data_IF_305686061204
#
_entry.id   IF_305686061204
#
_cell.length_a   1.000
_cell.length_b   1.000
_cell.length_c   1.000
_cell.angle_alpha   90.00
_cell.angle_beta   90.00
_cell.angle_gamma   90.00
#
_symmetry.space_group_name_H-M   'P 1'
#
loop_
_entity.id
_entity.type
_entity.pdbx_description
1 polymer ?
2 polymer ?
3 non-polymer ?
4 water ?
#
# COMPACT_ATOMS: atom_id res chain seq x y z
N UNK A 16 -9.69 31.54 -4.08
CA UNK A 16 -8.50 31.80 -3.25
C UNK A 16 -7.38 30.75 -3.49
N UNK A 17 -6.56 30.48 -2.46
CA UNK A 17 -5.63 29.34 -2.44
C UNK A 17 -6.31 27.99 -2.64
N UNK A 18 -7.56 27.88 -2.18
CA UNK A 18 -8.43 26.71 -2.41
C UNK A 18 -8.34 26.18 -3.83
N UNK A 19 -8.27 27.11 -4.79
CA UNK A 19 -8.18 26.77 -6.21
C UNK A 19 -6.92 25.99 -6.49
N UNK A 20 -5.78 26.50 -6.03
CA UNK A 20 -4.49 25.79 -6.14
C UNK A 20 -4.51 24.40 -5.49
N UNK A 21 -5.20 24.29 -4.35
CA UNK A 21 -5.28 23.05 -3.57
C UNK A 21 -6.12 21.99 -4.25
N UNK A 22 -7.26 22.45 -4.76
CA UNK A 22 -8.13 21.66 -5.62
C UNK A 22 -7.40 21.11 -6.84
N UNK A 23 -6.57 21.94 -7.45
CA UNK A 23 -5.81 21.58 -8.64
C UNK A 23 -4.73 20.54 -8.34
N UNK A 24 -4.18 20.62 -7.14
CA UNK A 24 -3.15 19.69 -6.68
C UNK A 24 -3.79 18.32 -6.44
N UNK A 25 -4.95 18.33 -5.78
CA UNK A 25 -5.77 17.14 -5.62
C UNK A 25 -6.05 16.42 -6.94
N UNK A 26 -6.41 17.18 -7.98
CA UNK A 26 -6.82 16.59 -9.25
C UNK A 26 -5.62 16.06 -10.05
N UNK A 27 -4.50 16.78 -9.96
CA UNK A 27 -3.22 16.29 -10.46
C UNK A 27 -2.86 14.94 -9.80
N UNK A 28 -2.94 14.90 -8.48
CA UNK A 28 -2.63 13.69 -7.73
C UNK A 28 -3.60 12.54 -8.02
N UNK A 29 -4.91 12.83 -8.12
CA UNK A 29 -5.88 11.80 -8.52
C UNK A 29 -5.53 11.18 -9.87
N UNK A 30 -5.19 12.03 -10.83
CA UNK A 30 -4.90 11.55 -12.17
C UNK A 30 -3.66 10.70 -12.22
N UNK A 31 -2.61 11.17 -11.57
CA UNK A 31 -1.37 10.43 -11.42
C UNK A 31 -1.57 9.07 -10.71
N UNK A 32 -2.47 9.05 -9.74
CA UNK A 32 -2.80 7.83 -9.01
C UNK A 32 -3.46 6.82 -9.94
N UNK A 33 -4.42 7.31 -10.70
CA UNK A 33 -5.11 6.52 -11.72
C UNK A 33 -4.12 5.86 -12.72
N UNK A 34 -3.11 6.61 -13.16
CA UNK A 34 -2.11 6.08 -14.07
C UNK A 34 -1.16 5.10 -13.38
N UNK A 35 -0.71 5.47 -12.18
CA UNK A 35 0.27 4.69 -11.44
C UNK A 35 -0.25 3.33 -10.97
N UNK A 36 -1.52 3.27 -10.55
CA UNK A 36 -2.02 2.07 -9.88
C UNK A 36 -3.03 1.38 -10.77
N UNK A 37 -2.85 0.06 -11.00
CA UNK A 37 -3.69 -0.59 -12.02
C UNK A 37 -5.16 -0.76 -11.59
N UNK A 38 -5.39 -1.24 -10.37
CA UNK A 38 -6.72 -1.50 -9.83
C UNK A 38 -7.11 -0.45 -8.81
N UNK A 39 -8.15 0.32 -9.11
CA UNK A 39 -8.59 1.41 -8.23
C UNK A 39 -9.39 0.78 -7.12
N UNK A 40 -9.54 1.49 -6.01
CA UNK A 40 -10.48 1.08 -4.97
C UNK A 40 -11.87 0.93 -5.56
N UNK A 41 -12.26 1.83 -6.49
CA UNK A 41 -13.62 1.83 -7.05
C UNK A 41 -13.95 0.48 -7.74
N UNK A 42 -13.05 0.02 -8.61
CA UNK A 42 -13.25 -1.23 -9.31
C UNK A 42 -13.25 -2.39 -8.33
N UNK A 43 -12.32 -2.36 -7.39
CA UNK A 43 -12.15 -3.43 -6.39
C UNK A 43 -13.39 -3.64 -5.53
N UNK A 44 -14.01 -2.56 -5.10
CA UNK A 44 -15.28 -2.66 -4.38
C UNK A 44 -16.37 -3.26 -5.28
N UNK A 45 -16.45 -2.78 -6.52
CA UNK A 45 -17.42 -3.28 -7.51
C UNK A 45 -17.33 -4.80 -7.65
N UNK A 46 -16.09 -5.27 -7.82
CA UNK A 46 -15.79 -6.69 -7.82
C UNK A 46 -16.25 -7.31 -6.49
N UNK A 47 -15.70 -6.85 -5.38
CA UNK A 47 -16.01 -7.37 -4.04
C UNK A 47 -17.49 -7.48 -3.64
N UNK A 48 -18.36 -6.70 -4.29
CA UNK A 48 -19.81 -6.71 -4.00
C UNK A 48 -20.64 -7.26 -5.16
N UNK A 49 -19.96 -7.86 -6.14
CA UNK A 49 -20.60 -8.40 -7.34
C UNK A 49 -21.34 -7.41 -8.23
N UNK A 50 -21.00 -6.12 -8.11
CA UNK A 50 -21.68 -5.04 -8.83
C UNK A 50 -20.97 -4.80 -10.15
N UNK A 51 -20.95 -5.85 -10.97
CA UNK A 51 -20.25 -5.81 -12.24
C UNK A 51 -20.71 -6.99 -13.08
N UNK A 52 -21.14 -6.74 -14.32
CA UNK A 52 -21.43 -7.81 -15.27
C UNK A 52 -20.08 -8.34 -15.76
N UNK A 53 -19.40 -9.01 -14.85
CA UNK A 53 -18.10 -9.63 -15.07
C UNK A 53 -18.09 -10.75 -14.05
N UNK A 54 -17.69 -11.95 -14.48
CA UNK A 54 -17.72 -13.14 -13.60
C UNK A 54 -16.91 -12.86 -12.34
N UNK A 55 -17.41 -13.33 -11.22
CA UNK A 55 -16.73 -13.13 -9.94
C UNK A 55 -15.33 -13.83 -9.96
N UNK A 56 -14.46 -13.46 -9.02
CA UNK A 56 -13.13 -14.06 -9.02
C UNK A 56 -13.09 -15.50 -8.47
N UNK A 57 -12.02 -16.23 -8.78
CA UNK A 57 -11.83 -17.58 -8.30
C UNK A 57 -11.43 -17.61 -6.82
N UNK A 58 -12.37 -18.02 -5.98
CA UNK A 58 -12.19 -18.02 -4.54
C UNK A 58 -11.21 -19.14 -4.14
N UNK A 59 -10.17 -18.79 -3.37
CA UNK A 59 -9.15 -19.72 -2.84
C UNK A 59 -9.24 -19.79 -1.33
N UNK A 60 -9.81 -20.89 -0.84
CA UNK A 60 -10.14 -21.09 0.59
C UNK A 60 -9.38 -22.26 1.25
N UNK A 61 -8.74 -23.12 0.45
CA UNK A 61 -8.02 -24.30 0.96
C UNK A 61 -6.99 -24.72 -0.07
N UNK A 62 -6.22 -25.77 0.26
CA UNK A 62 -5.18 -26.25 -0.63
C UNK A 62 -5.71 -26.72 -1.99
N UNK A 63 -6.85 -27.42 -1.99
CA UNK A 63 -7.53 -27.85 -3.24
C UNK A 63 -7.81 -26.67 -4.19
N UNK A 64 -8.48 -25.67 -3.64
CA UNK A 64 -8.89 -24.46 -4.36
C UNK A 64 -7.70 -23.76 -4.93
N UNK A 65 -6.65 -23.66 -4.13
CA UNK A 65 -5.38 -23.09 -4.56
C UNK A 65 -4.82 -23.85 -5.77
N UNK A 66 -4.85 -25.19 -5.73
CA UNK A 66 -4.42 -26.04 -6.85
C UNK A 66 -5.24 -25.76 -8.11
N UNK A 67 -6.56 -25.85 -7.97
CA UNK A 67 -7.50 -25.53 -9.04
C UNK A 67 -7.33 -24.11 -9.55
N UNK A 68 -7.01 -23.19 -8.64
CA UNK A 68 -6.83 -21.77 -8.94
C UNK A 68 -5.41 -21.25 -9.12
N UNK A 69 -4.42 -22.15 -9.12
CA UNK A 69 -3.02 -21.76 -9.36
C UNK A 69 -2.79 -21.35 -10.81
N UNK A 70 -3.62 -21.85 -11.73
CA UNK A 70 -3.63 -21.34 -13.12
C UNK A 70 -4.00 -19.87 -13.19
N UNK A 71 -4.92 -19.46 -12.31
CA UNK A 71 -5.38 -18.08 -12.21
C UNK A 71 -4.43 -17.13 -11.47
N UNK A 72 -3.53 -17.67 -10.65
CA UNK A 72 -2.58 -16.86 -9.86
C UNK A 72 -1.57 -16.14 -10.77
N UNK A 73 -1.33 -14.88 -10.44
CA UNK A 73 -0.49 -13.98 -11.22
C UNK A 73 1.00 -14.38 -11.30
N UNK A 74 1.49 -15.06 -10.28
CA UNK A 74 2.92 -15.40 -10.14
C UNK A 74 3.62 -15.90 -11.42
N UNK A 75 4.80 -15.33 -11.68
CA UNK A 75 5.75 -15.76 -12.74
C UNK A 75 7.12 -16.01 -12.10
N UNK A 85 8.93 -26.71 -3.02
CA UNK A 85 8.30 -25.62 -2.27
C UNK A 85 6.92 -26.03 -1.77
N UNK A 86 6.68 -25.81 -0.48
CA UNK A 86 5.37 -26.08 0.14
C UNK A 86 4.38 -24.92 -0.14
N UNK A 87 3.11 -25.16 0.18
CA UNK A 87 2.02 -24.22 -0.10
C UNK A 87 2.26 -22.83 0.51
N UNK A 88 2.39 -22.78 1.84
CA UNK A 88 2.67 -21.54 2.58
C UNK A 88 3.80 -20.74 1.96
N UNK A 89 4.88 -21.43 1.59
CA UNK A 89 6.03 -20.82 0.91
C UNK A 89 5.59 -20.25 -0.44
N UNK A 90 4.85 -21.05 -1.20
CA UNK A 90 4.39 -20.61 -2.53
C UNK A 90 3.46 -19.39 -2.46
N UNK A 91 2.49 -19.41 -1.56
CA UNK A 91 1.58 -18.25 -1.36
C UNK A 91 2.35 -16.98 -1.04
N UNK A 92 3.27 -17.08 -0.09
CA UNK A 92 4.10 -15.93 0.31
C UNK A 92 4.98 -15.43 -0.83
N UNK A 93 5.41 -16.33 -1.71
CA UNK A 93 6.19 -15.96 -2.91
C UNK A 93 5.33 -15.15 -3.87
N UNK A 94 4.13 -15.64 -4.14
CA UNK A 94 3.12 -14.92 -4.91
C UNK A 94 2.78 -13.56 -4.30
N UNK A 95 2.60 -13.53 -2.99
CA UNK A 95 2.38 -12.29 -2.26
C UNK A 95 3.63 -11.37 -2.36
N UNK A 96 4.80 -11.96 -2.44
CA UNK A 96 6.04 -11.20 -2.55
C UNK A 96 6.26 -10.59 -3.93
N UNK A 97 5.87 -11.32 -4.96
CA UNK A 97 5.92 -10.88 -6.36
C UNK A 97 5.14 -9.57 -6.51
N UNK A 98 3.90 -9.59 -6.06
CA UNK A 98 2.99 -8.45 -6.15
C UNK A 98 3.47 -7.26 -5.33
N UNK A 99 4.08 -7.53 -4.19
CA UNK A 99 4.70 -6.50 -3.34
C UNK A 99 5.73 -5.67 -4.08
N UNK A 100 6.62 -6.35 -4.81
CA UNK A 100 7.66 -5.69 -5.62
C UNK A 100 7.07 -4.76 -6.68
N UNK A 101 5.96 -5.17 -7.28
CA UNK A 101 5.31 -4.36 -8.29
C UNK A 101 4.64 -3.13 -7.67
N UNK A 102 4.13 -3.32 -6.45
CA UNK A 102 3.55 -2.23 -5.69
C UNK A 102 4.59 -1.16 -5.43
N UNK A 103 5.80 -1.58 -5.07
CA UNK A 103 6.89 -0.62 -4.84
C UNK A 103 7.24 0.11 -6.12
N UNK A 104 7.25 -0.61 -7.25
CA UNK A 104 7.44 0.04 -8.56
C UNK A 104 6.36 1.08 -8.81
N UNK A 105 5.13 0.77 -8.41
CA UNK A 105 3.99 1.66 -8.62
C UNK A 105 3.97 2.87 -7.69
N UNK A 106 4.28 2.63 -6.41
CA UNK A 106 4.37 3.71 -5.42
C UNK A 106 5.49 4.67 -5.81
N UNK A 107 6.62 4.12 -6.27
CA UNK A 107 7.79 4.91 -6.69
C UNK A 107 7.43 5.83 -7.85
N UNK A 108 6.70 5.33 -8.82
CA UNK A 108 6.24 6.13 -9.97
C UNK A 108 5.31 7.25 -9.58
N UNK A 109 4.37 6.95 -8.68
CA UNK A 109 3.48 7.94 -8.12
C UNK A 109 4.22 9.05 -7.36
N UNK A 110 5.13 8.65 -6.45
CA UNK A 110 6.04 9.58 -5.72
C UNK A 110 6.70 10.61 -6.64
N UNK A 111 7.31 10.13 -7.72
CA UNK A 111 7.89 10.98 -8.78
C UNK A 111 6.97 12.10 -9.26
N UNK A 112 5.68 11.81 -9.34
CA UNK A 112 4.68 12.79 -9.77
C UNK A 112 4.22 13.79 -8.72
N UNK A 113 4.54 13.54 -7.44
CA UNK A 113 4.14 14.47 -6.40
C UNK A 113 5.00 15.72 -6.59
N UNK A 114 4.36 16.89 -6.84
CA UNK A 114 5.15 18.10 -7.15
C UNK A 114 6.32 18.37 -6.20
N UNK A 115 7.51 18.46 -6.77
CA UNK A 115 8.72 18.76 -6.02
C UNK A 115 9.35 17.60 -5.27
N UNK A 116 8.85 16.38 -5.44
CA UNK A 116 9.47 15.22 -4.81
C UNK A 116 10.83 14.91 -5.49
N UNK A 117 10.86 14.98 -6.83
CA UNK A 117 12.08 14.65 -7.59
C UNK A 117 13.19 15.70 -7.37
N UNK A 118 12.77 16.96 -7.19
CA UNK A 118 13.70 18.05 -6.82
C UNK A 118 14.41 17.87 -5.48
N UNK A 119 13.82 17.09 -4.59
CA UNK A 119 14.51 16.70 -3.37
C UNK A 119 15.81 15.98 -3.68
N UNK A 120 16.64 15.90 -2.65
CA UNK A 120 17.86 15.16 -2.73
C UNK A 120 17.52 13.70 -2.99
N UNK A 121 18.12 13.10 -4.02
CA UNK A 121 17.94 11.68 -4.33
C UNK A 121 18.18 10.74 -3.13
N UNK A 122 19.04 11.11 -2.19
CA UNK A 122 19.23 10.30 -0.96
C UNK A 122 18.01 10.35 -0.04
N UNK A 123 17.31 11.47 -0.07
CA UNK A 123 16.05 11.63 0.66
C UNK A 123 14.85 10.97 -0.05
N UNK A 124 14.70 11.25 -1.35
CA UNK A 124 13.78 10.47 -2.19
C UNK A 124 13.81 8.99 -1.77
N UNK A 125 15.01 8.42 -1.70
CA UNK A 125 15.22 7.02 -1.30
C UNK A 125 14.76 6.76 0.13
N UNK A 126 15.16 7.61 1.07
CA UNK A 126 14.74 7.47 2.47
C UNK A 126 13.22 7.45 2.67
N UNK A 127 12.56 8.41 2.04
CA UNK A 127 11.11 8.56 2.08
C UNK A 127 10.41 7.28 1.63
N UNK A 128 10.75 6.84 0.41
CA UNK A 128 10.20 5.62 -0.14
C UNK A 128 10.46 4.40 0.73
N UNK A 129 11.69 4.28 1.19
CA UNK A 129 12.14 3.17 2.01
C UNK A 129 11.25 2.97 3.23
N UNK A 130 10.99 4.05 3.96
CA UNK A 130 10.03 4.02 5.09
C UNK A 130 8.55 4.11 4.68
N UNK A 131 8.28 4.79 3.56
CA UNK A 131 6.90 5.04 3.12
C UNK A 131 6.12 3.83 2.60
N UNK A 132 6.75 3.00 1.78
CA UNK A 132 6.06 1.97 1.00
C UNK A 132 5.21 0.97 1.79
N UNK A 133 5.69 0.51 2.93
CA UNK A 133 4.94 -0.46 3.74
C UNK A 133 3.67 0.11 4.33
N UNK A 134 3.73 1.39 4.68
CA UNK A 134 2.58 2.13 5.13
C UNK A 134 1.55 2.26 4.01
N UNK A 135 2.02 2.53 2.80
CA UNK A 135 1.16 2.63 1.62
C UNK A 135 0.66 1.27 1.12
N UNK A 136 1.45 0.22 1.31
CA UNK A 136 1.08 -1.13 0.88
C UNK A 136 -0.12 -1.58 1.69
N UNK A 137 -0.01 -1.41 2.99
CA UNK A 137 -1.14 -1.54 3.91
C UNK A 137 -2.37 -0.72 3.47
N UNK A 138 -2.15 0.52 3.05
CA UNK A 138 -3.25 1.36 2.56
C UNK A 138 -3.87 0.72 1.34
N UNK A 139 -3.03 0.35 0.38
CA UNK A 139 -3.45 -0.28 -0.87
C UNK A 139 -4.20 -1.60 -0.64
N UNK A 140 -3.59 -2.50 0.11
CA UNK A 140 -4.26 -3.75 0.49
C UNK A 140 -5.66 -3.51 1.04
N UNK A 141 -5.84 -2.52 1.89
CA UNK A 141 -7.17 -2.27 2.46
C UNK A 141 -8.23 -2.04 1.37
N UNK A 142 -7.89 -1.25 0.35
CA UNK A 142 -8.75 -1.14 -0.84
C UNK A 142 -9.20 -2.53 -1.40
N UNK A 143 -8.29 -3.50 -1.38
CA UNK A 143 -8.53 -4.87 -1.84
C UNK A 143 -9.12 -5.88 -0.85
N UNK A 144 -9.29 -5.47 0.40
CA UNK A 144 -9.79 -6.35 1.45
C UNK A 144 -11.19 -6.02 1.93
N UNK A 145 -11.84 -7.07 2.43
CA UNK A 145 -13.01 -6.97 3.28
C UNK A 145 -12.74 -7.84 4.49
N UNK A 146 -13.73 -7.99 5.38
CA UNK A 146 -13.57 -8.77 6.62
C UNK A 146 -13.15 -10.24 6.42
N UNK A 147 -13.52 -10.84 5.30
CA UNK A 147 -13.29 -12.26 5.04
C UNK A 147 -12.17 -12.65 4.08
N UNK A 148 -11.74 -11.74 3.22
CA UNK A 148 -10.66 -12.06 2.26
C UNK A 148 -10.10 -10.87 1.50
N UNK A 149 -9.20 -11.17 0.56
CA UNK A 149 -8.48 -10.19 -0.26
C UNK A 149 -8.54 -10.51 -1.75
N UNK A 150 -8.79 -9.49 -2.58
CA UNK A 150 -8.65 -9.64 -4.02
C UNK A 150 -7.19 -9.79 -4.43
N UNK A 151 -6.94 -10.74 -5.34
CA UNK A 151 -5.62 -10.91 -5.92
C UNK A 151 -5.72 -11.05 -7.43
N UNK A 152 -4.55 -11.01 -8.09
CA UNK A 152 -4.41 -11.05 -9.55
C UNK A 152 -5.36 -10.08 -10.23
N UNK A 153 -5.12 -8.81 -9.97
CA UNK A 153 -5.97 -7.71 -10.47
C UNK A 153 -7.43 -8.11 -10.45
N UNK A 154 -7.90 -8.47 -9.26
CA UNK A 154 -9.31 -8.85 -9.02
C UNK A 154 -9.83 -10.15 -9.61
N UNK A 155 -8.94 -10.99 -10.11
CA UNK A 155 -9.32 -12.26 -10.72
C UNK A 155 -9.42 -13.43 -9.73
N UNK A 156 -8.71 -13.31 -8.62
CA UNK A 156 -8.81 -14.26 -7.51
C UNK A 156 -9.24 -13.57 -6.23
N UNK A 157 -9.77 -14.36 -5.30
CA UNK A 157 -10.14 -13.91 -3.97
C UNK A 157 -9.63 -14.92 -2.94
N UNK A 158 -8.58 -14.57 -2.20
CA UNK A 158 -7.99 -15.46 -1.22
C UNK A 158 -8.54 -15.16 0.15
N UNK A 159 -9.05 -16.20 0.83
CA UNK A 159 -9.79 -16.00 2.08
C UNK A 159 -8.87 -15.78 3.28
N UNK A 160 -9.40 -15.04 4.23
CA UNK A 160 -8.69 -14.69 5.46
C UNK A 160 -8.48 -15.89 6.34
N UNK A 161 -9.54 -16.67 6.50
CA UNK A 161 -9.53 -17.95 7.22
C UNK A 161 -8.46 -18.91 6.69
N UNK A 162 -8.28 -18.92 5.37
CA UNK A 162 -7.27 -19.74 4.71
C UNK A 162 -5.85 -19.28 4.99
N UNK A 163 -5.64 -17.97 4.85
CA UNK A 163 -4.33 -17.33 5.10
C UNK A 163 -3.92 -17.47 6.54
N UNK A 164 -4.85 -17.15 7.44
CA UNK A 164 -4.76 -17.39 8.90
C UNK A 164 -4.34 -18.82 9.25
N UNK A 165 -5.01 -19.77 8.60
CA UNK A 165 -4.76 -21.19 8.83
C UNK A 165 -3.43 -21.72 8.31
N UNK A 166 -2.69 -20.95 7.52
CA UNK A 166 -1.35 -21.36 7.14
C UNK A 166 -0.46 -21.56 8.36
N UNK A 167 0.55 -22.42 8.20
CA UNK A 167 1.52 -22.67 9.28
C UNK A 167 2.28 -21.41 9.65
N UNK A 168 2.81 -21.39 10.86
CA UNK A 168 3.61 -20.26 11.33
C UNK A 168 4.98 -20.35 10.66
N UNK A 169 5.70 -19.25 10.48
CA UNK A 169 5.25 -17.87 10.79
C UNK A 169 4.25 -17.23 9.80
N UNK A 170 3.84 -17.97 8.78
CA UNK A 170 3.10 -17.41 7.66
C UNK A 170 1.63 -17.10 7.94
N UNK A 171 1.01 -17.85 8.85
CA UNK A 171 -0.41 -17.69 9.17
C UNK A 171 -0.80 -16.34 9.74
N UNK A 172 0.16 -15.68 10.39
CA UNK A 172 -0.07 -14.42 11.10
C UNK A 172 0.55 -13.22 10.36
N UNK A 173 0.95 -13.44 9.12
CA UNK A 173 1.55 -12.43 8.29
C UNK A 173 0.54 -11.40 7.75
N UNK A 174 -0.58 -11.89 7.21
CA UNK A 174 -1.60 -11.03 6.62
C UNK A 174 -2.65 -10.58 7.61
N UNK A 175 -2.84 -11.31 8.70
CA UNK A 175 -3.92 -11.00 9.64
C UNK A 175 -3.86 -9.56 10.23
N UNK A 176 -2.67 -9.06 10.58
CA UNK A 176 -2.59 -7.65 11.00
C UNK A 176 -3.04 -6.64 9.93
N UNK A 177 -2.78 -6.98 8.67
CA UNK A 177 -3.20 -6.16 7.54
C UNK A 177 -4.71 -6.23 7.36
N UNK A 178 -5.31 -7.40 7.57
CA UNK A 178 -6.78 -7.54 7.63
C UNK A 178 -7.40 -6.70 8.76
N UNK A 179 -6.81 -6.78 9.95
CA UNK A 179 -7.26 -6.05 11.15
C UNK A 179 -7.28 -4.54 10.96
N UNK A 180 -6.23 -4.03 10.31
CA UNK A 180 -6.12 -2.60 10.00
C UNK A 180 -7.19 -2.17 8.99
N UNK A 181 -7.37 -3.00 7.97
CA UNK A 181 -8.24 -2.69 6.86
C UNK A 181 -9.72 -2.59 7.24
N UNK A 182 -10.19 -3.37 8.22
CA UNK A 182 -11.62 -3.28 8.61
C UNK A 182 -11.83 -1.95 9.31
N UNK A 183 -10.86 -1.57 10.12
CA UNK A 183 -10.85 -0.25 10.76
C UNK A 183 -10.71 0.90 9.74
N UNK A 184 -9.77 0.76 8.82
CA UNK A 184 -9.48 1.81 7.86
C UNK A 184 -10.56 1.99 6.82
N UNK A 185 -11.20 0.89 6.44
CA UNK A 185 -12.25 0.96 5.42
C UNK A 185 -13.58 1.53 5.95
N UNK A 186 -13.80 1.44 7.27
CA UNK A 186 -14.89 2.16 7.95
C UNK A 186 -14.98 3.65 7.61
N UNK A 187 -13.84 4.25 7.26
CA UNK A 187 -13.78 5.66 6.87
C UNK A 187 -14.29 5.94 5.47
N UNK A 188 -14.50 4.89 4.70
CA UNK A 188 -15.17 5.02 3.42
C UNK A 188 -14.52 6.10 2.56
N UNK A 189 -13.20 6.07 2.50
CA UNK A 189 -12.47 6.97 1.65
C UNK A 189 -12.57 6.44 0.24
N UNK A 190 -12.57 7.34 -0.73
CA UNK A 190 -12.50 6.96 -2.13
C UNK A 190 -11.12 7.25 -2.73
N UNK A 191 -10.95 6.97 -4.01
CA UNK A 191 -9.67 7.08 -4.68
C UNK A 191 -9.07 8.47 -4.68
N UNK A 192 -9.94 9.47 -4.79
CA UNK A 192 -9.54 10.86 -4.78
C UNK A 192 -8.99 11.29 -3.41
N UNK A 193 -9.56 10.76 -2.35
CA UNK A 193 -9.04 10.97 -1.00
C UNK A 193 -7.71 10.26 -0.83
N UNK A 194 -7.70 8.98 -1.21
CA UNK A 194 -6.57 8.10 -1.09
C UNK A 194 -5.34 8.64 -1.77
N UNK A 195 -5.51 9.21 -2.96
CA UNK A 195 -4.40 9.79 -3.73
C UNK A 195 -3.61 10.82 -2.92
N UNK A 196 -4.35 11.69 -2.24
CA UNK A 196 -3.74 12.76 -1.47
C UNK A 196 -3.19 12.18 -0.19
N UNK A 197 -3.97 11.32 0.46
CA UNK A 197 -3.51 10.67 1.69
C UNK A 197 -2.17 9.97 1.49
N UNK A 198 -2.02 9.26 0.38
CA UNK A 198 -0.80 8.52 0.06
C UNK A 198 0.40 9.48 -0.07
N UNK A 199 0.19 10.55 -0.82
CA UNK A 199 1.19 11.63 -0.98
C UNK A 199 1.66 12.18 0.36
N UNK A 200 0.71 12.44 1.24
CA UNK A 200 1.01 12.89 2.60
C UNK A 200 1.90 11.91 3.37
N UNK A 201 1.65 10.60 3.24
CA UNK A 201 2.45 9.61 3.94
C UNK A 201 3.91 9.62 3.46
N UNK A 202 4.10 9.68 2.12
CA UNK A 202 5.41 9.62 1.50
C UNK A 202 6.30 10.77 1.96
N UNK A 203 5.73 11.99 1.97
CA UNK A 203 6.45 13.20 2.33
C UNK A 203 6.46 13.51 3.84
N UNK A 204 6.85 12.52 4.64
CA UNK A 204 7.00 12.69 6.06
C UNK A 204 8.41 13.18 6.39
N UNK A 205 8.51 14.38 6.95
CA UNK A 205 9.78 14.97 7.35
C UNK A 205 10.45 14.31 8.56
N UNK A 206 9.75 13.41 9.24
CA UNK A 206 10.26 12.78 10.46
C UNK A 206 10.82 11.37 10.27
N UNK A 207 11.28 11.04 9.07
CA UNK A 207 11.90 9.73 8.80
C UNK A 207 13.36 9.70 9.21
N UNK A 208 13.78 8.63 9.91
CA UNK A 208 15.19 8.46 10.27
C UNK A 208 16.13 8.68 9.09
N UNK A 209 17.03 9.65 9.23
CA UNK A 209 18.16 9.80 8.32
C UNK A 209 17.94 10.72 7.15
N UNK A 210 17.00 11.64 7.27
CA UNK A 210 16.79 12.61 6.20
C UNK A 210 17.88 13.67 6.29
N UNK A 211 18.42 14.05 5.15
CA UNK A 211 19.48 15.05 5.09
C UNK A 211 18.92 16.45 5.19
N UNK A 212 17.79 16.70 4.55
CA UNK A 212 17.22 18.04 4.44
C UNK A 212 15.68 18.04 4.58
N UNK A 213 15.22 18.12 5.83
CA UNK A 213 13.83 18.06 6.26
C UNK A 213 12.95 19.24 5.76
N UNK A 214 13.51 20.43 5.61
CA UNK A 214 12.71 21.64 5.34
C UNK A 214 11.85 21.66 4.05
N UNK A 215 12.44 21.32 2.89
CA UNK A 215 11.63 21.28 1.65
C UNK A 215 10.58 20.13 1.61
N UNK A 216 10.86 19.01 2.28
CA UNK A 216 9.89 17.91 2.49
C UNK A 216 8.62 18.44 3.20
N UNK A 217 8.82 18.98 4.40
CA UNK A 217 7.74 19.51 5.23
C UNK A 217 6.95 20.63 4.51
N UNK A 218 7.64 21.44 3.71
CA UNK A 218 6.97 22.47 2.89
C UNK A 218 5.94 21.89 1.90
N UNK A 219 6.30 20.78 1.26
CA UNK A 219 5.38 20.07 0.38
C UNK A 219 4.25 19.40 1.20
N UNK A 220 4.61 18.73 2.29
CA UNK A 220 3.64 18.06 3.14
C UNK A 220 2.58 19.02 3.65
N UNK A 221 2.97 20.25 3.92
CA UNK A 221 2.04 21.25 4.37
C UNK A 221 1.02 21.56 3.27
N UNK A 222 1.49 21.71 2.04
CA UNK A 222 0.56 21.88 0.94
C UNK A 222 -0.36 20.70 0.81
N UNK A 223 0.20 19.51 0.94
CA UNK A 223 -0.52 18.25 0.77
C UNK A 223 -1.59 18.07 1.82
N UNK A 224 -1.24 18.37 3.08
CA UNK A 224 -2.18 18.25 4.20
C UNK A 224 -3.39 19.19 4.04
N UNK A 225 -3.14 20.40 3.54
CA UNK A 225 -4.20 21.35 3.27
C UNK A 225 -5.07 20.88 2.13
N UNK A 226 -4.41 20.41 1.05
CA UNK A 226 -5.09 19.74 -0.05
C UNK A 226 -5.99 18.64 0.45
N UNK A 227 -5.49 17.84 1.41
CA UNK A 227 -6.24 16.75 2.00
C UNK A 227 -7.44 17.22 2.83
N UNK A 228 -7.21 18.16 3.74
CA UNK A 228 -8.29 18.73 4.51
C UNK A 228 -9.44 19.28 3.63
N UNK A 229 -9.10 20.01 2.58
CA UNK A 229 -10.08 20.57 1.66
C UNK A 229 -10.84 19.47 0.92
N UNK A 230 -10.09 18.51 0.37
CA UNK A 230 -10.66 17.33 -0.28
C UNK A 230 -11.71 16.63 0.61
N UNK A 231 -11.35 16.38 1.86
CA UNK A 231 -12.21 15.68 2.80
C UNK A 231 -13.45 16.48 3.19
N UNK A 232 -13.29 17.79 3.33
CA UNK A 232 -14.42 18.68 3.58
C UNK A 232 -15.39 18.68 2.39
N UNK A 233 -14.86 18.86 1.19
CA UNK A 233 -15.66 18.93 -0.04
C UNK A 233 -16.28 17.61 -0.46
N UNK A 234 -15.44 16.59 -0.56
CA UNK A 234 -15.89 15.28 -0.99
C UNK A 234 -16.79 14.57 0.04
N UNK A 235 -16.62 14.90 1.33
CA UNK A 235 -17.46 14.33 2.40
C UNK A 235 -17.99 15.38 3.38
N UNK A 236 -18.86 16.32 2.91
CA UNK A 236 -19.41 17.32 3.83
C UNK A 236 -20.25 16.70 4.93
N UNK A 237 -20.84 15.55 4.60
CA UNK A 237 -21.50 14.67 5.55
C UNK A 237 -20.64 14.41 6.82
N UNK A 238 -19.35 14.16 6.61
CA UNK A 238 -18.48 13.69 7.67
C UNK A 238 -17.46 14.76 8.07
N UNK A 239 -17.61 15.28 9.28
CA UNK A 239 -16.62 16.19 9.87
C UNK A 239 -15.65 15.40 10.75
N UNK A 240 -14.40 15.87 10.80
CA UNK A 240 -13.28 15.18 11.49
C UNK A 240 -12.90 13.83 10.91
N UNK A 241 -13.19 13.70 9.62
CA UNK A 241 -12.67 12.61 8.84
C UNK A 241 -11.17 12.84 8.68
N UNK A 242 -10.79 14.10 8.47
CA UNK A 242 -9.40 14.55 8.47
C UNK A 242 -8.65 14.19 9.76
N UNK A 243 -9.25 14.50 10.90
CA UNK A 243 -8.63 14.18 12.18
C UNK A 243 -8.52 12.68 12.39
N UNK A 244 -9.57 11.98 11.97
CA UNK A 244 -9.66 10.54 12.16
C UNK A 244 -8.59 9.84 11.32
N UNK A 245 -8.52 10.25 10.07
CA UNK A 245 -7.52 9.79 9.12
C UNK A 245 -6.07 10.08 9.51
N UNK A 246 -5.80 11.21 10.16
CA UNK A 246 -4.46 11.48 10.66
C UNK A 246 -4.05 10.57 11.82
N UNK A 247 -5.03 10.14 12.61
CA UNK A 247 -4.78 9.22 13.71
C UNK A 247 -4.41 7.81 13.24
N UNK A 248 -5.10 7.35 12.18
CA UNK A 248 -4.73 6.13 11.42
C UNK A 248 -3.31 6.12 10.88
N UNK A 249 -2.87 7.28 10.41
CA UNK A 249 -1.51 7.48 9.88
C UNK A 249 -0.46 7.17 10.93
N UNK A 250 -0.73 7.55 12.18
CA UNK A 250 0.18 7.32 13.30
C UNK A 250 0.16 5.87 13.80
N UNK A 251 -1.00 5.22 13.77
CA UNK A 251 -1.10 3.78 14.13
C UNK A 251 -0.24 2.95 13.19
N UNK A 252 -0.48 3.19 11.91
CA UNK A 252 0.13 2.51 10.77
C UNK A 252 1.63 2.45 10.82
N UNK A 253 2.29 3.46 11.38
CA UNK A 253 3.75 3.40 11.61
C UNK A 253 4.13 2.20 12.47
N UNK A 254 3.56 2.12 13.66
CA UNK A 254 3.87 1.04 14.61
C UNK A 254 3.37 -0.32 14.17
N UNK A 255 2.31 -0.33 13.39
CA UNK A 255 1.82 -1.53 12.73
C UNK A 255 2.83 -2.02 11.67
N UNK A 256 3.45 -1.10 10.95
CA UNK A 256 4.47 -1.42 9.95
C UNK A 256 5.77 -1.90 10.59
N UNK A 257 6.03 -1.49 11.83
CA UNK A 257 7.19 -1.97 12.58
C UNK A 257 7.10 -3.48 12.85
N UNK A 258 5.93 -3.93 13.30
CA UNK A 258 5.66 -5.37 13.48
C UNK A 258 5.92 -6.17 12.20
N UNK A 259 5.43 -5.64 11.08
CA UNK A 259 5.57 -6.30 9.76
C UNK A 259 7.03 -6.41 9.32
N UNK A 260 7.78 -5.32 9.52
CA UNK A 260 9.22 -5.28 9.23
C UNK A 260 9.95 -6.38 9.98
N UNK A 261 9.70 -6.45 11.27
CA UNK A 261 10.30 -7.46 12.13
C UNK A 261 9.98 -8.88 11.71
N UNK A 262 8.68 -9.20 11.58
CA UNK A 262 8.24 -10.54 11.16
C UNK A 262 8.90 -11.00 9.84
N UNK A 263 9.19 -10.06 8.96
CA UNK A 263 9.92 -10.37 7.73
C UNK A 263 11.37 -10.70 8.00
N UNK A 264 12.06 -9.86 8.77
CA UNK A 264 13.44 -10.15 9.18
C UNK A 264 13.59 -11.53 9.85
N UNK A 265 12.57 -11.91 10.62
CA UNK A 265 12.44 -13.28 11.17
C UNK A 265 12.35 -14.33 10.06
N UNK A 266 11.37 -14.15 9.18
CA UNK A 266 11.12 -15.07 8.07
C UNK A 266 12.36 -15.22 7.16
N UNK A 267 13.11 -14.13 6.99
CA UNK A 267 14.36 -14.13 6.24
C UNK A 267 15.31 -15.16 6.83
N UNK A 268 15.49 -15.13 8.15
CA UNK A 268 16.45 -15.98 8.84
C UNK A 268 15.98 -17.44 8.97
N UNK A 269 14.75 -17.62 9.47
CA UNK A 269 14.24 -18.94 9.83
C UNK A 269 13.93 -19.86 8.64
N UNK A 270 13.55 -19.28 7.51
CA UNK A 270 13.18 -20.06 6.32
C UNK A 270 14.29 -19.93 5.27
N UNK A 271 15.18 -20.92 5.26
CA UNK A 271 16.37 -20.92 4.41
C UNK A 271 16.06 -21.26 2.94
N UNK A 272 15.08 -22.16 2.74
CA UNK A 272 14.58 -22.52 1.40
C UNK A 272 14.15 -21.27 0.63
N UNK A 273 13.46 -20.39 1.34
CA UNK A 273 12.85 -19.21 0.73
C UNK A 273 13.83 -18.08 0.41
N UNK A 274 13.86 -17.71 -0.86
CA UNK A 274 14.59 -16.54 -1.32
C UNK A 274 13.66 -15.33 -1.18
N UNK A 275 14.19 -14.24 -0.64
CA UNK A 275 13.50 -12.97 -0.52
C UNK A 275 14.00 -12.05 -1.62
N UNK A 276 13.11 -11.27 -2.22
CA UNK A 276 13.41 -10.51 -3.42
C UNK A 276 14.40 -9.40 -3.07
N UNK A 277 15.37 -9.12 -3.97
CA UNK A 277 16.38 -8.10 -3.69
C UNK A 277 15.82 -6.74 -3.31
N UNK A 278 15.03 -6.12 -4.18
CA UNK A 278 14.35 -4.84 -3.91
C UNK A 278 13.69 -4.79 -2.55
N UNK A 279 13.02 -5.87 -2.17
CA UNK A 279 12.44 -5.95 -0.84
C UNK A 279 13.55 -5.81 0.18
N UNK A 280 14.62 -6.59 0.05
CA UNK A 280 15.74 -6.53 1.00
C UNK A 280 16.33 -5.12 1.14
N UNK A 281 16.53 -4.40 0.04
CA UNK A 281 16.94 -2.98 0.07
C UNK A 281 16.16 -2.13 1.10
N UNK A 282 14.86 -2.43 1.21
CA UNK A 282 13.93 -1.70 2.05
C UNK A 282 13.96 -2.19 3.50
N UNK A 283 14.39 -3.41 3.78
CA UNK A 283 14.47 -3.93 5.17
C UNK A 283 15.80 -3.64 5.86
N UNK A 284 16.80 -3.20 5.08
CA UNK A 284 18.12 -2.88 5.61
C UNK A 284 18.03 -1.63 6.46
N UNK A 285 18.48 -1.71 7.72
CA UNK A 285 18.49 -0.54 8.62
C UNK A 285 17.09 0.04 8.84
N UNK A 286 16.12 -0.86 8.97
CA UNK A 286 14.75 -0.48 9.26
C UNK A 286 14.42 -0.99 10.67
N UNK A 287 14.42 -0.08 11.64
CA UNK A 287 14.11 -0.39 13.05
C UNK A 287 15.09 -1.38 13.68
N UNK B 3 21.33 0.51 -2.27
CA UNK B 3 19.95 0.88 -2.73
C UNK B 3 19.87 1.13 -4.23
N UNK B 4 20.44 0.21 -4.99
CA UNK B 4 20.67 0.39 -6.43
C UNK B 4 19.35 0.35 -7.19
N UNK B 5 18.53 -0.66 -6.90
CA UNK B 5 17.23 -0.81 -7.57
C UNK B 5 16.40 0.42 -7.32
N UNK B 6 16.24 0.78 -6.05
CA UNK B 6 15.55 2.04 -5.69
C UNK B 6 16.12 3.25 -6.40
N UNK B 7 17.45 3.39 -6.38
CA UNK B 7 18.13 4.47 -7.11
C UNK B 7 17.75 4.45 -8.59
N UNK B 8 17.70 3.23 -9.15
CA UNK B 8 17.45 3.03 -10.57
C UNK B 8 15.99 3.31 -10.91
N UNK B 9 15.09 2.78 -10.10
CA UNK B 9 13.65 3.07 -10.23
C UNK B 9 13.38 4.57 -10.20
N UNK B 10 14.08 5.26 -9.30
CA UNK B 10 13.99 6.72 -9.21
C UNK B 10 14.58 7.50 -10.40
N UNK B 11 15.59 6.94 -11.07
CA UNK B 11 16.24 7.61 -12.21
C UNK B 11 15.53 7.39 -13.55
N UNK B 12 14.85 6.26 -13.72
CA UNK B 12 13.98 6.02 -14.89
C UNK B 12 12.94 7.12 -15.05
X LIG C 1 7.87 -9.66 1.70
X LIG C 1 6.83 -7.50 1.96
X LIG C 1 3.26 -9.15 0.61
X LIG C 1 -1.14 -11.70 -3.21
X LIG C 1 -1.81 -11.97 -0.92
X LIG C 1 -0.80 -5.39 -2.77
X LIG C 1 6.73 -8.86 1.67
X LIG C 1 -0.27 -7.72 -2.32
X LIG C 1 0.68 -7.35 -1.39
X LIG C 1 5.49 -9.42 1.34
X LIG C 1 3.05 -10.55 0.69
X LIG C 1 -1.53 -11.14 -2.01
X LIG C 1 2.26 -8.10 0.19
X LIG C 1 -1.62 -9.64 -1.88
X LIG C 1 4.48 -8.61 0.93
X LIG C 1 -1.01 -6.75 -3.00
X LIG C 1 5.31 -10.79 1.44
X LIG C 1 4.09 -11.36 1.11
X LIG C 1 0.90 -5.98 -1.17
X LIG C 1 2.32 -7.02 0.74
X LIG C 1 1.38 -8.34 -0.78
X LIG C 1 0.16 -5.02 -1.84
X LIG C 1 -0.51 -9.04 -2.56
X LIG C 1 -1.70 -13.36 -1.06
X LIG C 1 -1.32 -13.91 -2.28
X LIG C 1 -1.03 -13.09 -3.37
#
# INVERSE_FOLDING_TARGET
GSHMAEISSDIDQLNPESADLRALAKHLYDSYIKSFPLTKAKARAILTGKTTDKSPFVIYDMNSLMMGEDKIKFKHITPLQEQSKEVAIRIFQGCQFRSVEAVQEITEYAKSIPGFVNLDLNDQVTLLKYGVHEIIYTMLASLMNKDGVLISEGQGFMTREFLKSLRKPFGDFMEPKFEFAVKFNALELDDSDLAIFIAVIILSGDRPGLLNVKPIEDIQDNLLQALELQLKLNHPESSQLFAKLLQKMTDLRQIVTEHVQLLQVIKKTETDMSLHPLLQEIYKDLY
ERHKILHRLLQEGSPS
B05 OAB OAC CAZ CAK CAJ CAI NBA CAY CAX CAW CAV CAU CAT CAQ CAP CAO CAN CAM CAL OAA NAR CAH OAS CAF CAE CAG
#
